data_IF_955391056377
#
_entry.id   IF_955391056377
#
_cell.length_a   1.000
_cell.length_b   1.000
_cell.length_c   1.000
_cell.angle_alpha   90.00
_cell.angle_beta   90.00
_cell.angle_gamma   90.00
#
_symmetry.space_group_name_H-M   'P 1'
#
loop_
_entity.id
_entity.type
_entity.pdbx_description
1 polymer ?
#
# COMPACT_ATOMS: atom_id res chain seq x y z
N UNK A 1 17.95 -20.08 2.15
CA UNK A 1 16.56 -19.88 3.45
C UNK A 1 15.90 -18.67 2.65
N UNK A 2 14.77 -19.21 2.95
CA UNK A 2 13.71 -18.23 1.75
C UNK A 2 13.47 -16.57 2.75
N UNK A 3 13.71 -15.84 2.54
CA UNK A 3 13.91 -14.51 3.04
C UNK A 3 12.24 -14.19 3.60
N UNK A 4 11.93 -13.76 4.41
CA UNK A 4 10.64 -13.62 5.29
C UNK A 4 10.12 -12.68 4.58
N UNK A 5 8.69 -13.04 3.62
CA UNK A 5 7.80 -12.14 3.04
C UNK A 5 6.65 -12.25 4.08
N UNK A 6 6.49 -10.54 4.56
CA UNK A 6 5.28 -10.31 5.02
C UNK A 6 3.89 -10.07 4.15
N UNK A 7 2.81 -11.10 4.33
CA UNK A 7 1.56 -11.14 3.83
C UNK A 7 0.91 -10.19 4.10
N UNK A 8 0.49 -8.89 3.43
CA UNK A 8 -0.51 -7.87 3.71
C UNK A 8 -1.72 -7.95 3.44
N UNK A 9 -2.37 -7.93 4.19
CA UNK A 9 -4.09 -8.36 3.57
C UNK A 9 -4.78 -7.07 4.03
N UNK A 10 -5.81 -6.77 3.43
CA UNK A 10 -6.63 -5.47 3.71
C UNK A 10 -8.01 -5.49 3.51
N UNK A 11 -8.48 -4.88 4.24
CA UNK A 11 -10.62 -5.36 4.16
C UNK A 11 -10.82 -4.77 3.02
N UNK A 12 -11.49 -4.73 1.99
CA UNK A 12 -12.10 -4.54 0.85
C UNK A 12 -13.16 -5.02 0.77
N UNK A 13 -14.80 -4.43 0.84
CA UNK A 13 -16.19 -4.71 1.05
C UNK A 13 -16.61 -5.34 2.53
N UNK A 14 -15.93 -5.36 3.21
CA UNK A 14 -16.04 -6.30 4.38
C UNK A 14 -15.43 -7.58 4.22
N UNK A 15 -14.99 -7.97 3.31
CA UNK A 15 -13.82 -8.89 2.97
C UNK A 15 -12.13 -8.85 3.16
N UNK A 16 -11.72 -9.53 3.72
CA UNK A 16 -10.05 -9.51 4.06
C UNK A 16 -9.23 -10.35 2.36
N UNK A 17 -8.71 -9.72 1.85
CA UNK A 17 -7.88 -9.81 0.66
C UNK A 17 -6.56 -9.31 0.75
N UNK A 18 -5.55 -10.56 0.30
CA UNK A 18 -4.26 -10.13 -0.38
C UNK A 18 -4.10 -9.07 -0.71
N UNK A 19 -3.35 -8.57 -0.41
CA UNK A 19 -3.19 -7.07 -1.43
C UNK A 19 -2.24 -7.15 -2.67
N UNK A 20 -1.66 -8.71 -3.00
CA UNK A 20 -0.98 -8.97 -3.90
C UNK A 20 -1.90 -9.70 -4.89
N UNK A 21 -3.34 -9.99 -4.53
CA UNK A 21 -3.67 -10.50 -5.36
C UNK A 21 -4.70 -9.48 -5.65
N UNK A 22 -4.71 -8.04 -5.53
CA UNK A 22 -5.36 -7.19 -6.33
C UNK A 22 -4.85 -6.92 -7.25
N UNK A 23 -5.92 -6.38 -8.15
CA UNK A 23 -5.18 -5.91 -9.92
C UNK A 23 -4.07 -4.65 -9.49
N UNK A 24 -2.74 -4.90 -10.63
CA UNK A 24 -1.79 -3.87 -10.20
C UNK A 24 -2.42 -2.61 -10.11
N UNK A 25 -3.43 -1.81 -11.12
CA UNK A 25 -3.69 -0.70 -10.24
C UNK A 25 -4.11 -0.18 -9.20
N UNK A 26 -4.82 -1.01 -8.47
CA UNK A 26 -5.58 -1.28 -7.20
C UNK A 26 -4.24 -0.93 -6.15
N UNK A 27 -3.44 -1.60 -5.74
CA UNK A 27 -2.27 -1.89 -5.47
C UNK A 27 -1.59 -0.93 -5.49
N UNK A 28 -1.22 -0.35 -6.64
CA UNK A 28 -0.26 1.08 -6.52
C UNK A 28 -0.72 2.06 -5.79
N UNK A 29 -2.80 2.31 -6.38
CA UNK A 29 -3.38 3.03 -5.80
C UNK A 29 -3.20 3.01 -3.96
N UNK A 30 -3.21 2.13 -3.74
CA UNK A 30 -3.57 1.49 -1.74
C UNK A 30 -2.07 1.94 -1.39
N UNK A 31 -0.90 1.56 -2.82
CA UNK A 31 0.74 1.88 -1.71
C UNK A 31 0.77 3.19 -1.69
N UNK A 32 0.14 3.94 -2.45
CA UNK A 32 0.43 5.34 -2.82
C UNK A 32 -0.13 6.32 -1.28
N UNK A 33 -1.60 5.94 -1.52
CA UNK A 33 -2.54 6.06 -0.15
C UNK A 33 -1.99 5.87 0.93
N UNK A 34 -1.57 4.93 1.41
CA UNK A 34 -0.86 4.05 2.65
C UNK A 34 0.51 5.16 2.92
N UNK A 35 1.59 4.80 2.33
CA UNK A 35 2.30 6.31 1.85
C UNK A 35 2.11 7.21 2.32
N UNK A 36 1.27 8.01 1.58
CA UNK A 36 1.03 9.70 1.94
C UNK A 36 0.32 9.38 3.74
N UNK A 37 -0.68 8.85 3.81
CA UNK A 37 -0.96 8.50 5.31
C UNK A 37 -0.08 8.28 5.97
N UNK A 38 0.90 8.00 6.17
CA UNK A 38 1.83 7.69 6.92
C UNK A 38 3.21 8.84 7.07
N UNK A 39 3.54 9.62 5.88
CA UNK A 39 3.99 10.41 5.68
C UNK A 39 3.64 11.86 5.89
N UNK A 40 2.31 11.86 5.21
CA UNK A 40 2.13 13.54 5.71
C UNK A 40 2.00 13.99 7.16
N UNK A 41 1.66 13.02 8.35
CA UNK A 41 1.61 13.34 10.06
C UNK A 41 3.03 14.07 10.15
N UNK A 42 4.05 13.41 9.45
CA UNK A 42 5.64 13.75 10.18
C UNK A 42 6.28 14.59 9.13
N UNK A 43 5.46 15.52 8.07
CA UNK A 43 5.79 16.31 7.73
C UNK A 43 6.11 16.40 5.92
N UNK A 44 6.05 14.75 5.69
CA UNK A 44 7.26 14.39 4.45
C UNK A 44 5.47 14.37 3.26
N UNK A 45 6.05 15.23 2.43
CA UNK A 45 5.16 15.16 0.87
C UNK A 45 6.23 14.52 -0.25
N UNK A 46 5.16 13.48 -1.13
CA UNK A 46 5.69 13.26 -2.38
C UNK A 46 6.50 14.40 -2.85
N UNK A 47 7.67 14.45 -3.76
CA UNK A 47 8.00 15.39 -4.82
C UNK A 47 7.33 14.76 -5.66
N UNK A 48 6.85 16.02 -6.58
CA UNK A 48 6.25 15.86 -7.90
C UNK A 48 7.17 15.46 -8.78
N UNK A 49 7.14 14.35 -9.96
CA UNK A 49 8.01 13.48 -10.87
C UNK A 49 8.02 14.85 -11.76
N UNK A 50 9.12 15.15 -11.84
CA UNK A 50 9.83 16.17 -13.19
C UNK A 50 9.88 15.26 -14.42
#
# INVERSE_FOLDING_TARGET
MAEPAMEIYIEVDGESVLLEELPEQERLRISQRLQECLMEPLGYREKPAL
#
